data_IF_269153469849
#
_entry.id   IF_269153469849
#
_cell.length_a   1.000
_cell.length_b   1.000
_cell.length_c   1.000
_cell.angle_alpha   90.00
_cell.angle_beta   90.00
_cell.angle_gamma   90.00
#
_symmetry.space_group_name_H-M   'P 1'
#
loop_
_entity.id
_entity.type
_entity.pdbx_description
1 polymer ?
#
# COMPACT_ATOMS: atom_id res chain seq x y z
N UNK A 1 -18.29 -1.34 12.53
CA UNK A 1 -16.75 -1.58 13.61
C UNK A 1 -15.95 -1.06 12.49
N UNK A 2 -14.76 -0.51 14.04
CA UNK A 2 -13.37 -0.32 13.60
C UNK A 2 -12.74 -1.33 12.11
N UNK A 3 -12.25 -0.78 11.10
CA UNK A 3 -11.54 -1.84 10.19
C UNK A 3 -10.30 -2.46 11.19
N UNK A 4 -10.05 -3.45 10.21
CA UNK A 4 -9.26 -4.88 10.57
C UNK A 4 -8.25 -4.57 9.74
N UNK A 5 -6.89 -4.94 10.04
CA UNK A 5 -5.57 -4.95 8.41
C UNK A 5 -4.81 -6.83 9.19
N UNK A 6 -4.22 -6.84 7.97
CA UNK A 6 -3.07 -8.32 7.86
C UNK A 6 -2.16 -8.21 6.94
N UNK A 7 -0.80 -7.67 7.74
CA UNK A 7 -0.28 -7.62 6.46
C UNK A 7 0.35 -9.38 6.35
N UNK A 8 -0.04 -9.17 4.87
CA UNK A 8 0.53 -10.65 4.21
C UNK A 8 1.44 -10.95 3.96
N UNK A 9 2.23 -10.48 3.62
CA UNK A 9 3.63 -10.63 3.25
C UNK A 9 4.05 -8.80 3.67
N UNK A 10 5.45 -9.27 4.69
CA UNK A 10 6.31 -7.81 4.78
C UNK A 10 7.70 -8.04 3.68
N UNK A 11 7.38 -6.89 3.23
CA UNK A 11 8.41 -6.25 1.94
C UNK A 11 9.72 -6.39 2.58
N UNK A 12 10.43 -6.14 1.44
CA UNK A 12 12.50 -6.01 1.31
C UNK A 12 13.09 -5.10 0.34
N UNK A 13 14.23 -4.62 0.54
CA UNK A 13 15.14 -4.45 0.21
C UNK A 13 16.49 -5.43 0.74
N UNK A 14 16.85 -6.02 -0.76
CA UNK A 14 17.86 -6.80 -0.41
C UNK A 14 19.48 -6.32 -1.12
N UNK A 15 20.38 -6.71 -0.84
CA UNK A 15 21.32 -6.10 -1.09
C UNK A 15 21.45 -6.07 -2.92
N UNK A 16 22.26 -5.18 -3.31
CA UNK A 16 22.57 -4.72 -5.15
C UNK A 16 23.50 -5.77 -5.48
N UNK A 17 23.33 -7.18 -6.12
CA UNK A 17 24.20 -7.88 -6.94
C UNK A 17 24.24 -8.19 -7.77
N UNK A 18 25.46 -8.62 -8.23
CA UNK A 18 25.59 -8.79 -10.29
C UNK A 18 24.62 -9.53 -10.73
N UNK A 19 23.69 -10.06 -10.56
CA UNK A 19 22.42 -11.00 -10.87
C UNK A 19 20.96 -10.09 -10.72
N UNK A 20 21.36 -9.05 -10.12
CA UNK A 20 20.30 -8.31 -9.32
C UNK A 20 20.02 -8.20 -7.95
N UNK A 21 18.87 -6.90 -7.90
CA UNK A 21 18.27 -6.97 -6.18
C UNK A 21 17.22 -7.41 -6.06
N UNK A 22 17.12 -8.30 -4.55
CA UNK A 22 15.94 -8.91 -4.52
C UNK A 22 14.63 -7.63 -3.83
N UNK A 23 13.93 -7.57 -4.65
CA UNK A 23 13.06 -6.71 -3.68
C UNK A 23 11.61 -7.01 -4.05
N UNK A 24 10.31 -6.68 -2.98
CA UNK A 24 9.19 -6.88 -2.92
C UNK A 24 8.54 -5.99 -2.00
N UNK A 25 7.41 -5.74 -2.78
CA UNK A 25 6.71 -4.63 -1.77
C UNK A 25 6.26 -5.26 -0.62
N UNK A 26 5.48 -4.51 0.53
CA UNK A 26 4.98 -4.64 1.89
C UNK A 26 3.36 -5.04 1.19
N UNK A 27 2.87 -6.31 1.42
CA UNK A 27 1.53 -6.58 0.68
C UNK A 27 0.68 -6.39 2.11
N UNK A 28 -0.33 -5.61 2.09
CA UNK A 28 -1.52 -5.76 3.20
C UNK A 28 -2.64 -5.57 2.81
N UNK A 29 -3.46 -6.53 3.66
CA UNK A 29 -5.05 -6.77 3.46
C UNK A 29 -5.71 -6.25 4.86
N UNK A 30 -6.93 -5.11 3.72
CA UNK A 30 -7.64 -4.70 5.13
C UNK A 30 -9.02 -4.76 4.81
N UNK A 31 -9.98 -4.68 6.15
CA UNK A 31 -11.65 -4.84 5.72
C UNK A 31 -11.93 -3.96 6.61
N UNK A 32 -13.13 -3.02 6.14
CA UNK A 32 -14.08 -2.29 6.91
C UNK A 32 -15.26 -2.17 5.93
N UNK A 33 -16.13 -2.73 6.72
CA UNK A 33 -18.03 -3.18 6.37
C UNK A 33 -17.42 -3.93 5.37
N UNK A 34 -17.71 -4.07 3.78
CA UNK A 34 -18.21 -4.80 2.63
C UNK A 34 -17.06 -4.52 1.88
N UNK A 35 -16.12 -3.90 2.76
CA UNK A 35 -15.03 -3.13 1.38
C UNK A 35 -13.62 -4.02 2.26
N UNK A 36 -13.12 -4.58 1.20
CA UNK A 36 -11.75 -5.75 1.46
C UNK A 36 -10.95 -5.35 0.54
N UNK A 37 -9.83 -4.46 0.84
CA UNK A 37 -8.73 -3.89 0.18
C UNK A 37 -7.59 -4.16 0.70
N UNK A 38 -6.87 -4.47 -1.01
CA UNK A 38 -5.03 -5.08 -0.65
C UNK A 38 -4.79 -4.02 -1.23
N UNK A 39 -3.82 -3.35 -0.39
CA UNK A 39 -2.36 -2.56 -0.37
C UNK A 39 -1.11 -2.92 -1.31
N UNK A 40 -0.68 -2.48 -2.46
CA UNK A 40 0.33 -3.05 -3.23
C UNK A 40 0.68 -4.59 -3.19
N UNK A 41 -0.18 -5.25 -4.21
CA UNK A 41 -0.03 -6.90 -5.03
C UNK A 41 1.30 -6.66 -5.60
N UNK A 42 1.99 -6.43 -4.98
CA UNK A 42 3.61 -6.68 -5.65
C UNK A 42 4.35 -7.77 -5.91
N UNK A 43 5.57 -7.50 -6.41
CA UNK A 43 6.41 -8.32 -6.51
C UNK A 43 6.48 -9.24 -5.28
N UNK A 44 6.70 -10.41 -5.23
CA UNK A 44 6.88 -11.60 -4.48
C UNK A 44 7.51 -12.78 -4.87
N UNK A 45 8.24 -13.77 -4.13
CA UNK A 45 8.79 -14.84 -4.34
C UNK A 45 8.20 -16.04 -5.49
N UNK A 46 6.52 -15.77 -4.29
CA UNK A 46 5.72 -16.84 -4.18
C UNK A 46 4.38 -16.16 -4.30
N UNK A 47 3.71 -16.11 -5.23
CA UNK A 47 2.15 -15.65 -5.16
C UNK A 47 1.51 -16.37 -4.47
N UNK A 48 1.87 -17.66 -3.58
CA UNK A 48 1.42 -18.16 -2.24
C UNK A 48 1.76 -17.32 -1.07
N UNK A 49 2.74 -16.39 -1.14
CA UNK A 49 2.78 -15.41 -0.30
C UNK A 49 1.82 -14.39 0.09
N UNK A 50 0.79 -14.09 -0.61
CA UNK A 50 -0.64 -13.13 -0.50
C UNK A 50 -1.41 -14.54 -0.47
N UNK A 51 -1.97 -15.22 -1.36
CA UNK A 51 -2.73 -15.76 -1.22
C UNK A 51 -3.16 -17.16 -0.14
N UNK A 52 -2.17 -17.80 0.32
CA UNK A 52 -2.62 -18.07 1.37
C UNK A 52 -2.81 -17.77 2.79
N UNK A 53 -2.00 -16.65 3.10
CA UNK A 53 -2.83 -15.78 4.23
C UNK A 53 -3.96 -15.27 4.37
N UNK A 54 -4.92 -14.91 2.99
CA UNK A 54 -5.97 -14.44 2.65
C UNK A 54 -6.73 -15.89 2.84
N UNK A 55 -6.46 -16.97 2.04
CA UNK A 55 -7.37 -17.92 2.43
C UNK A 55 -7.30 -18.60 4.26
N UNK A 56 -6.19 -18.59 5.10
CA UNK A 56 -6.27 -18.19 5.89
C UNK A 56 -7.27 -17.38 7.06
N UNK A 57 -7.53 -16.69 6.47
CA UNK A 57 -8.57 -15.88 6.83
C UNK A 57 -10.07 -16.00 6.65
N UNK A 58 -10.39 -16.79 5.56
CA UNK A 58 -11.50 -16.97 4.84
C UNK A 58 -11.63 -16.16 3.63
N UNK A 59 -11.14 -15.33 2.79
CA UNK A 59 -11.05 -14.60 1.95
C UNK A 59 -10.39 -15.38 0.82
N UNK A 60 -11.41 -15.30 -0.08
CA UNK A 60 -11.02 -15.43 -1.59
C UNK A 60 -10.57 -14.43 -2.11
N UNK A 61 -9.61 -14.74 -2.98
CA UNK A 61 -9.23 -13.63 -4.24
C UNK A 61 -10.17 -12.82 -4.98
N UNK A 62 -11.40 -13.47 -4.99
CA UNK A 62 -12.47 -13.10 -5.92
C UNK A 62 -13.28 -11.99 -4.93
N UNK A 63 -13.20 -11.97 -3.44
CA UNK A 63 -14.04 -11.29 -2.71
C UNK A 63 -13.46 -9.97 -2.51
N UNK A 64 -12.19 -9.72 -2.90
CA UNK A 64 -11.10 -8.92 -3.13
C UNK A 64 -12.34 -7.46 -4.02
N UNK A 65 -12.35 -6.69 -3.06
CA UNK A 65 -13.20 -5.25 -3.93
C UNK A 65 -12.82 -4.06 -4.37
N UNK A 66 -11.56 -3.91 -3.73
CA UNK A 66 -10.46 -3.07 -4.09
C UNK A 66 -9.07 -3.07 -4.04
N UNK A 67 -8.04 -2.69 -4.93
CA UNK A 67 -6.53 -2.89 -5.18
C UNK A 67 -6.17 -1.44 -5.22
N UNK A 68 -5.54 -1.05 -4.57
CA UNK A 68 -4.54 0.24 -3.96
C UNK A 68 -3.00 -0.04 -4.42
N UNK A 69 -2.40 0.60 -4.84
CA UNK A 69 -1.00 1.42 -5.82
C UNK A 69 -0.76 2.12 -5.26
N UNK A 70 0.16 1.96 -4.13
CA UNK A 70 0.77 3.21 -3.32
C UNK A 70 1.59 3.97 -4.58
N UNK A 71 2.02 3.60 -5.94
CA UNK A 71 2.72 4.28 -6.98
C UNK A 71 2.88 3.28 -7.76
N UNK A 72 3.32 3.14 -9.09
CA UNK A 72 3.22 2.36 -10.29
C UNK A 72 4.49 1.67 -10.86
N UNK A 73 5.49 1.49 -9.31
CA UNK A 73 6.69 0.38 -9.90
C UNK A 73 6.09 -0.70 -9.77
N UNK A 74 7.07 -1.42 -10.97
CA UNK A 74 6.35 -2.99 -10.83
C UNK A 74 6.44 -3.62 -9.30
N UNK A 75 6.96 -3.82 -8.63
CA UNK A 75 7.39 -4.25 -7.75
C UNK A 75 6.16 -4.23 -6.58
N UNK A 76 5.19 -3.46 -6.57
CA UNK A 76 3.97 -2.67 -5.93
C UNK A 76 2.72 -3.65 -6.95
N UNK A 77 2.99 -3.37 -8.02
CA UNK A 77 1.89 -3.53 -8.62
C UNK A 77 1.68 -5.01 -9.85
N UNK A 78 2.63 -5.53 -9.92
CA UNK A 78 2.69 -6.99 -10.63
C UNK A 78 1.95 -8.04 -10.29
N UNK A 79 1.10 -8.20 -8.84
CA UNK A 79 0.08 -9.36 -8.81
C UNK A 79 -1.12 -8.63 -8.93
N UNK A 80 -0.79 -7.69 -9.52
CA UNK A 80 -2.72 -6.88 -9.50
C UNK A 80 -3.94 -8.17 -10.08
N UNK A 81 -3.66 -8.86 -11.08
CA UNK A 81 -4.67 -9.77 -11.42
C UNK A 81 -5.08 -11.22 -11.33
N UNK A 82 -4.40 -11.00 -9.60
CA UNK A 82 -5.15 -12.16 -8.57
C UNK A 82 -6.49 -12.26 -8.54
N UNK A 83 -6.71 -10.50 -8.22
CA UNK A 83 -7.69 -10.21 -7.84
C UNK A 83 -9.12 -9.41 -8.98
N UNK A 84 -9.54 -10.36 -9.47
CA UNK A 84 -10.43 -10.16 -11.16
C UNK A 84 -11.77 -9.46 -11.01
N UNK A 85 -12.41 -8.98 -9.69
CA UNK A 85 -13.35 -8.28 -9.15
C UNK A 85 -13.23 -7.36 -8.54
N UNK A 86 -12.29 -6.38 -8.20
CA UNK A 86 -11.53 -5.63 -7.92
C UNK A 86 -11.48 -3.98 -8.48
N UNK A 87 -12.08 -3.33 -7.80
CA UNK A 87 -11.42 -1.71 -8.29
C UNK A 87 -10.19 -1.58 -8.58
N UNK A 88 -9.34 -1.16 -9.36
CA UNK A 88 -7.57 -0.79 -9.09
C UNK A 88 -7.80 1.00 -9.00
N UNK A 89 -6.94 1.36 -8.24
CA UNK A 89 -7.01 2.70 -7.76
C UNK A 89 -5.35 2.98 -7.32
N UNK A 90 -5.88 4.40 -8.55
CA UNK A 90 -3.77 5.06 -8.06
C UNK A 90 -3.63 6.80 -7.74
N UNK A 91 -3.28 7.05 -7.95
CA UNK A 91 -3.60 8.67 -7.63
C UNK A 91 -4.33 9.53 -8.21
N UNK A 92 -4.55 8.99 -9.58
CA UNK A 92 -5.64 9.67 -10.54
C UNK A 92 -6.71 9.29 -11.60
N UNK A 93 -6.63 7.84 -10.59
CA UNK A 93 -8.17 6.97 -11.40
C UNK A 93 -8.44 6.10 -10.71
N UNK A 94 -9.59 5.42 -11.10
CA UNK A 94 -10.16 4.41 -11.11
C UNK A 94 -10.50 3.23 -12.12
N UNK A 95 -10.22 1.95 -11.74
CA UNK A 95 -10.28 1.49 -12.87
C UNK A 95 -10.95 0.06 -12.80
N UNK A 96 -11.66 -0.48 -13.51
CA UNK A 96 -12.35 -1.78 -12.96
C UNK A 96 -13.03 -2.70 -14.71
N UNK A 97 -12.38 -3.34 -14.78
CA UNK A 97 -12.54 -4.06 -16.44
C UNK A 97 -11.74 -3.01 -17.60
N UNK A 98 -12.53 -2.92 -18.22
CA UNK A 98 -12.12 -1.73 -19.24
C UNK A 98 -12.74 0.01 -18.90
N UNK A 99 -13.24 0.31 -18.18
CA UNK A 99 -13.50 1.23 -17.60
C UNK A 99 -12.44 2.21 -16.62
N UNK A 100 -12.14 3.51 -17.23
CA UNK A 100 -11.20 4.26 -16.72
C UNK A 100 -12.49 5.32 -16.07
N UNK A 101 -11.98 5.81 -14.81
CA UNK A 101 -13.12 6.99 -14.35
C UNK A 101 -11.75 7.62 -13.35
N UNK A 102 -11.38 8.83 -14.48
CA UNK A 102 -10.79 10.32 -13.48
C UNK A 102 -11.38 10.30 -11.65
N UNK A 103 -9.74 10.41 -11.34
CA UNK A 103 -10.28 10.91 -9.91
C UNK A 103 -9.24 11.10 -9.20
N UNK A 104 -8.95 12.42 -8.11
CA UNK A 104 -7.99 12.43 -7.21
C UNK A 104 -8.22 11.45 -6.06
N UNK A 105 -7.23 10.97 -5.63
CA UNK A 105 -7.22 9.63 -4.68
C UNK A 105 -7.38 10.69 -2.94
N UNK A 106 -6.90 12.29 -2.99
CA UNK A 106 -6.49 12.81 -1.85
C UNK A 106 -8.53 13.07 -1.13
N UNK A 107 -8.64 12.24 -0.11
CA UNK A 107 -9.66 11.90 0.67
C UNK A 107 -10.37 11.08 0.09
N UNK A 108 -10.18 9.99 -0.95
CA UNK A 108 -11.02 8.94 -1.07
C UNK A 108 -11.92 8.18 -0.46
N UNK A 109 -12.78 7.94 0.12
CA UNK A 109 -13.26 6.81 1.27
C UNK A 109 -13.45 5.43 0.05
N UNK A 110 -12.90 4.08 0.58
CA UNK A 110 -12.93 2.60 -0.16
C UNK A 110 -13.81 1.89 0.78
N UNK A 111 -13.91 2.71 2.39
CA UNK A 111 -14.83 1.99 3.69
C UNK A 111 -15.45 3.46 4.41
N UNK A 112 -15.91 3.01 5.08
CA UNK A 112 -16.17 3.85 6.19
C UNK A 112 -14.48 4.29 7.24
N UNK A 113 -13.56 3.10 7.43
CA UNK A 113 -12.55 3.32 8.08
C UNK A 113 -11.37 3.17 7.42
N UNK A 114 -11.02 3.09 6.21
CA UNK A 114 -10.22 2.94 5.26
C UNK A 114 -10.55 4.22 3.91
N UNK A 115 -9.32 5.02 3.76
CA UNK A 115 -9.51 6.56 3.16
C UNK A 115 -8.08 6.55 2.53
N UNK A 116 -7.83 6.80 0.83
CA UNK A 116 -6.81 7.34 0.59
C UNK A 116 -5.94 8.19 0.95
N UNK A 117 -5.05 8.80 0.93
CA UNK A 117 -4.50 10.56 0.86
C UNK A 117 -3.03 10.40 -0.36
N UNK A 118 -3.07 11.48 -0.50
CA UNK A 118 -2.19 11.68 -1.43
C UNK A 118 -0.74 12.58 -0.39
N UNK A 119 0.71 11.66 -0.67
CA UNK A 119 1.66 11.80 -0.15
C UNK A 119 2.59 11.86 -0.82
N UNK A 120 2.95 12.26 -1.98
CA UNK A 120 3.72 12.48 -3.24
C UNK A 120 5.46 12.38 -2.71
N UNK A 121 6.33 11.37 -2.99
CA UNK A 121 7.64 11.72 -2.24
C UNK A 121 8.40 10.97 -3.26
N UNK A 122 8.80 9.51 -3.15
CA UNK A 122 9.46 8.44 -3.68
C UNK A 122 8.85 9.05 -4.97
N UNK A 123 7.96 8.92 -5.85
CA UNK A 123 7.33 9.74 -6.95
C UNK A 123 6.47 10.11 -6.61
N UNK A 124 5.97 11.19 -7.65
CA UNK A 124 4.81 12.25 -7.87
C UNK A 124 3.70 11.97 -7.51
N UNK A 125 3.46 10.73 -7.99
CA UNK A 125 2.01 9.80 -8.02
C UNK A 125 1.62 9.28 -6.58
N UNK A 126 2.68 9.16 -5.70
CA UNK A 126 2.82 8.47 -4.34
C UNK A 126 1.13 8.82 -3.57
N UNK A 127 0.63 7.82 -3.17
CA UNK A 127 -0.60 7.93 -2.42
C UNK A 127 -0.45 6.86 -1.20
N UNK A 128 -1.15 7.42 -0.10
CA UNK A 128 -0.57 6.27 1.16
C UNK A 128 -3.09 5.99 1.27
N UNK A 129 -2.62 5.02 1.91
CA UNK A 129 -3.82 4.18 2.40
C UNK A 129 -3.81 4.47 4.04
N UNK A 130 -4.87 4.79 4.63
CA UNK A 130 -5.01 5.16 6.46
C UNK A 130 -6.17 3.89 6.13
N UNK A 131 -5.46 3.64 7.62
CA UNK A 131 -6.87 2.34 8.64
C UNK A 131 -7.27 3.28 9.46
N UNK A 132 -8.51 3.17 9.50
CA UNK A 132 -8.65 3.51 11.11
C UNK A 132 -9.16 2.03 12.29
N UNK A 133 -7.73 1.55 12.41
CA UNK A 133 -8.18 0.65 13.37
C UNK A 133 -8.95 0.48 14.84
N UNK A 134 -9.22 -0.57 15.69
CA UNK A 134 -9.34 -0.76 17.04
C UNK A 134 -8.08 -0.25 17.39
N UNK A 135 -6.73 -0.36 17.05
CA UNK A 135 -5.84 -0.15 18.07
C UNK A 135 -5.41 1.22 17.64
N UNK A 136 -5.70 1.70 16.40
CA UNK A 136 -5.67 2.96 16.25
C UNK A 136 -5.26 3.06 15.08
N UNK A 137 -5.21 4.44 14.50
CA UNK A 137 -4.44 4.58 12.75
C UNK A 137 -3.17 4.02 12.50
N UNK A 138 -3.17 2.99 11.43
CA UNK A 138 -2.46 2.47 10.52
C UNK A 138 -2.18 3.10 8.76
N UNK A 139 -1.03 3.61 8.72
CA UNK A 139 -0.71 4.02 7.34
C UNK A 139 0.37 3.06 6.67
N UNK A 140 -0.52 2.68 5.46
CA UNK A 140 0.40 2.25 4.60
C UNK A 140 0.82 2.86 3.97
N UNK A 141 2.46 3.22 3.28
CA UNK A 141 3.03 4.34 2.54
C UNK A 141 4.01 3.80 2.10
N UNK A 142 4.61 4.15 1.08
CA UNK A 142 6.15 4.63 0.26
C UNK A 142 6.52 5.70 0.89
N UNK A 143 6.38 6.72 1.66
CA UNK A 143 7.05 7.44 2.09
C UNK A 143 8.22 6.87 3.43
N UNK A 144 8.11 6.22 3.41
CA UNK A 144 9.09 5.29 3.96
C UNK A 144 9.65 3.78 3.31
N UNK A 145 10.51 3.30 2.82
CA UNK A 145 10.81 2.39 2.60
C UNK A 145 10.95 0.81 3.60
N UNK A 146 11.42 1.36 4.43
CA UNK A 146 11.82 0.26 5.76
C UNK A 146 11.99 1.60 6.93
N UNK A 147 12.09 1.37 8.24
CA UNK A 147 12.15 1.97 9.18
C UNK A 147 13.42 2.98 9.46
N UNK A 148 13.07 4.22 9.75
CA UNK A 148 13.74 5.31 9.76
C UNK A 148 14.40 5.44 8.14
N UNK A 149 13.95 5.09 6.88
CA UNK A 149 14.88 4.97 5.94
C UNK A 149 14.39 4.83 4.34
N UNK A 150 14.57 5.43 3.37
CA UNK A 150 16.33 5.97 3.24
C UNK A 150 16.06 7.56 3.47
N UNK A 151 17.52 7.95 4.13
CA UNK A 151 17.25 9.53 4.43
C UNK A 151 17.52 10.25 2.71
N UNK A 152 17.85 10.05 1.89
CA UNK A 152 17.63 9.93 0.69
C UNK A 152 17.15 8.79 -0.05
N UNK A 153 16.10 9.49 -0.77
CA UNK A 153 15.74 8.52 -1.77
C UNK A 153 15.98 8.40 -2.88
N UNK A 154 16.43 7.65 -3.49
CA UNK A 154 17.58 7.90 -4.79
C UNK A 154 16.34 7.94 -5.75
N UNK A 155 15.00 7.74 -5.81
CA UNK A 155 13.96 8.06 -6.53
C UNK A 155 12.98 9.21 -6.63
N UNK A 156 13.32 9.72 -5.16
CA UNK A 156 12.07 11.26 -4.72
C UNK A 156 12.47 11.99 -5.57
N UNK A 157 11.79 13.11 -6.80
CA UNK A 157 12.05 14.03 -7.70
C UNK A 157 12.56 15.17 -7.19
N UNK A 158 12.04 15.57 -5.44
CA UNK A 158 12.24 16.54 -4.70
C UNK A 158 12.08 15.88 -2.66
N UNK A 159 13.34 16.69 -1.89
CA UNK A 159 13.46 15.66 -0.77
C UNK A 159 12.34 16.40 0.05
N UNK A 160 12.03 17.93 -0.46
CA UNK A 160 11.89 18.69 -0.13
C UNK A 160 10.28 18.07 0.35
N UNK A 161 9.64 17.67 -0.88
CA UNK A 161 8.17 17.01 -1.12
C UNK A 161 8.27 16.03 -0.43
N UNK A 162 9.25 14.81 -0.17
CA UNK A 162 8.76 13.82 0.27
C UNK A 162 8.86 14.25 1.75
N UNK A 163 9.81 14.80 1.99
CA UNK A 163 9.45 15.43 4.20
C UNK A 163 8.19 16.22 4.18
N UNK A 164 7.66 16.83 3.51
CA UNK A 164 6.29 17.41 3.81
C UNK A 164 5.69 16.15 3.87
N UNK A 165 5.26 15.39 2.76
CA UNK A 165 4.33 14.11 3.15
C UNK A 165 4.62 13.12 4.04
N UNK A 166 5.86 13.18 4.65
CA UNK A 166 6.68 12.23 6.08
C UNK A 166 5.87 13.03 7.44
N UNK A 167 6.10 14.33 7.01
CA UNK A 167 5.66 15.35 8.17
C UNK A 167 3.57 15.62 8.39
N UNK A 168 3.11 14.74 7.11
CA UNK A 168 1.76 15.32 6.82
C UNK A 168 1.03 13.58 7.31
N UNK A 169 1.82 12.98 7.14
CA UNK A 169 1.64 11.33 7.78
C UNK A 169 1.59 11.63 9.33
N UNK A 170 2.69 11.98 9.70
CA UNK A 170 2.99 11.81 11.19
C UNK A 170 1.86 12.58 11.81
N UNK A 171 0.94 13.47 11.59
CA UNK A 171 0.53 14.91 11.97
C UNK A 171 -1.12 13.92 12.17
N UNK A 172 -0.94 12.58 11.42
CA UNK A 172 -2.03 11.60 11.48
C UNK A 172 -2.67 11.29 12.86
N UNK A 173 -1.09 11.00 13.68
CA UNK A 173 -0.67 10.42 14.78
C UNK A 173 -0.81 9.13 14.75
N UNK A 174 0.23 8.32 13.75
CA UNK A 174 -0.06 7.28 13.07
C UNK A 174 0.01 5.78 14.55
N UNK A 175 -0.75 4.82 14.70
CA UNK A 175 -0.13 3.94 15.94
C UNK A 175 1.05 2.90 15.05
N UNK A 176 1.14 2.96 13.69
CA UNK A 176 1.59 2.06 13.26
C UNK A 176 1.82 2.36 11.52
N UNK A 177 3.26 2.82 11.26
CA UNK A 177 3.78 2.72 9.83
C UNK A 177 3.62 1.38 8.97
N UNK A 178 3.27 1.09 8.00
CA UNK A 178 3.79 -0.11 7.01
C UNK A 178 4.27 0.36 5.88
N UNK A 179 5.30 0.19 6.49
CA UNK A 179 6.15 0.74 4.96
C UNK A 179 6.27 0.40 3.55
N UNK A 180 6.78 1.11 2.68
CA UNK A 180 6.76 0.15 1.35
C UNK A 180 7.60 -1.43 1.29
N UNK A 181 8.74 -1.54 2.16
CA UNK A 181 9.56 -2.57 1.86
C UNK A 181 10.22 -3.04 3.18
N UNK A 182 9.53 -3.18 3.83
CA UNK A 182 9.86 -3.70 5.70
C UNK A 182 8.88 -4.23 6.53
N UNK A 183 9.59 -4.06 7.57
CA UNK A 183 8.72 -4.49 8.87
C UNK A 183 7.96 -3.31 9.06
N UNK A 184 6.71 -3.34 9.69
CA UNK A 184 5.98 -2.25 10.45
C UNK A 184 6.45 -2.05 11.63
N UNK A 185 6.50 -0.39 11.73
CA UNK A 185 6.97 0.07 12.52
C UNK A 185 6.04 1.26 13.66
N UNK A 186 6.59 1.33 14.89
CA UNK A 186 5.60 2.44 15.72
C UNK A 186 6.31 4.09 15.14
N UNK A 187 5.62 5.29 14.69
CA UNK A 187 7.03 6.76 14.46
C UNK A 187 7.49 7.00 15.83
#
# INVERSE_FOLDING_TARGET
MPATYRILHSGYVGDDTPEGMHVGSTVTYAESGAARVIVDPGLVASRSLIVDPLRELGVSVEAITDVVFSHQHIDHTLNAALFPNARFHDFAAIYRGDLWLDRDAEEQELGEDIRLIRTPGHTVEDISTVIESADGTVVCTHAWWFEGGPDEDPYAPDAEILSASRARILALAPSLIVPGHGVPFVP
#
